data_IF_554467331020
#
_entry.id   IF_554467331020
#
_cell.length_a   1.000
_cell.length_b   1.000
_cell.length_c   1.000
_cell.angle_alpha   90.00
_cell.angle_beta   90.00
_cell.angle_gamma   90.00
#
_symmetry.space_group_name_H-M   'P 1'
#
loop_
_entity.id
_entity.type
_entity.pdbx_description
1 polymer ?
#
# COMPACT_ATOMS: atom_id res chain seq x y z
N UNK A 1 -14.12 4.23 -13.79
CA UNK A 1 -15.29 4.86 -12.38
C UNK A 1 -15.86 6.02 -13.05
N UNK A 2 -15.40 7.09 -14.42
CA UNK A 2 -15.85 8.34 -14.31
C UNK A 2 -16.87 7.87 -15.21
N UNK A 3 -16.94 6.68 -15.86
CA UNK A 3 -17.85 6.43 -17.08
C UNK A 3 -19.26 6.18 -16.05
N UNK A 4 -18.76 4.85 -14.97
CA UNK A 4 -20.03 4.30 -13.96
C UNK A 4 -20.38 5.79 -13.02
N UNK A 5 -19.54 6.61 -12.95
CA UNK A 5 -20.13 7.56 -11.93
C UNK A 5 -20.96 8.72 -12.65
N UNK A 6 -20.56 8.70 -13.78
CA UNK A 6 -21.48 9.46 -14.63
C UNK A 6 -22.56 9.33 -14.97
N UNK A 7 -22.88 8.08 -15.04
CA UNK A 7 -24.41 7.06 -15.71
C UNK A 7 -25.36 6.87 -14.41
N UNK A 8 -24.62 6.60 -12.90
CA UNK A 8 -25.36 5.91 -11.79
C UNK A 8 -25.16 7.12 -10.94
N UNK A 9 -24.50 7.85 -10.71
CA UNK A 9 -24.38 8.60 -9.80
C UNK A 9 -22.50 7.71 -9.08
N UNK A 10 -22.68 8.41 -7.63
CA UNK A 10 -22.04 7.82 -6.26
C UNK A 10 -22.45 6.57 -6.28
N UNK A 11 -22.41 5.27 -6.06
CA UNK A 11 -22.52 4.31 -5.60
C UNK A 11 -22.54 4.30 -4.17
N UNK A 12 -21.21 4.45 -3.93
CA UNK A 12 -20.72 3.80 -2.93
C UNK A 12 -20.07 4.73 -2.12
N UNK A 13 -20.08 5.39 -1.02
CA UNK A 13 -19.68 6.69 -0.09
C UNK A 13 -17.71 6.52 -0.30
N UNK A 14 -17.35 7.43 -0.14
CA UNK A 14 -15.62 7.68 0.29
C UNK A 14 -15.56 7.74 1.54
N UNK A 15 -14.26 7.02 2.42
CA UNK A 15 -14.18 6.87 3.54
C UNK A 15 -13.16 8.01 4.57
N UNK A 16 -13.84 8.91 5.37
CA UNK A 16 -13.01 9.79 5.71
C UNK A 16 -12.79 9.96 6.83
N UNK A 17 -11.76 10.16 7.50
CA UNK A 17 -11.48 11.05 9.85
C UNK A 17 -11.88 12.04 9.47
N UNK A 18 -12.81 12.40 10.40
CA UNK A 18 -12.87 13.45 11.30
C UNK A 18 -11.17 13.85 12.13
N UNK A 19 -10.58 14.95 11.30
CA UNK A 19 -9.25 15.56 12.30
C UNK A 19 -9.69 17.22 12.68
N UNK A 20 -8.67 17.93 13.20
CA UNK A 20 -9.57 18.93 14.03
C UNK A 20 -9.57 19.82 12.78
N UNK A 21 -9.03 19.58 11.66
CA UNK A 21 -9.21 21.09 10.84
C UNK A 21 -10.25 20.68 9.41
N UNK A 22 -11.08 19.27 9.83
CA UNK A 22 -11.65 19.03 8.98
C UNK A 22 -11.69 17.45 8.00
N UNK A 23 -11.95 17.11 7.52
CA UNK A 23 -11.76 15.52 6.93
C UNK A 23 -10.46 15.24 6.39
N UNK A 24 -9.70 13.97 6.73
CA UNK A 24 -8.67 13.07 5.99
C UNK A 24 -9.13 12.01 5.58
N UNK A 25 -9.05 11.99 4.45
CA UNK A 25 -9.58 10.58 3.02
C UNK A 25 -9.06 9.89 3.80
N UNK A 26 -9.54 8.28 3.67
CA UNK A 26 -8.91 7.08 4.06
C UNK A 26 -9.04 6.17 2.77
N UNK A 27 -10.30 6.15 2.16
CA UNK A 27 -10.76 5.26 1.10
C UNK A 27 -11.12 6.26 0.45
N UNK A 28 -11.42 5.52 -1.52
CA UNK A 28 -12.26 6.41 -2.44
C UNK A 28 -11.23 7.26 -3.32
N UNK A 29 -10.09 7.65 -2.93
CA UNK A 29 -9.47 8.58 -3.96
C UNK A 29 -9.59 8.37 -5.48
N UNK A 30 -9.66 7.16 -6.26
CA UNK A 30 -10.46 6.86 -7.08
C UNK A 30 -11.65 7.88 -7.72
N UNK A 31 -12.70 7.49 -6.67
CA UNK A 31 -14.07 8.24 -6.67
C UNK A 31 -14.07 9.72 -6.35
N UNK A 32 -13.08 10.28 -5.80
CA UNK A 32 -12.80 11.75 -5.54
C UNK A 32 -12.07 12.19 -6.85
N UNK A 33 -11.09 11.47 -7.58
CA UNK A 33 -10.71 11.85 -8.87
C UNK A 33 -11.78 12.02 -9.62
N UNK A 34 -12.83 10.97 -9.93
CA UNK A 34 -13.46 11.11 -10.78
C UNK A 34 -14.61 12.07 -10.86
N UNK A 35 -15.28 11.95 -9.24
CA UNK A 35 -16.23 13.04 -9.00
C UNK A 35 -15.92 14.74 -9.56
N UNK A 36 -14.47 14.98 -8.97
CA UNK A 36 -13.63 16.31 -9.61
C UNK A 36 -13.25 16.16 -11.34
N UNK A 37 -13.48 15.21 -12.02
CA UNK A 37 -12.76 15.46 -13.55
C UNK A 37 -14.70 15.90 -14.03
N UNK A 38 -15.73 15.24 -13.47
CA UNK A 38 -17.12 15.25 -13.65
C UNK A 38 -17.64 16.82 -12.99
N UNK A 39 -16.90 17.61 -12.21
CA UNK A 39 -17.21 19.03 -11.68
C UNK A 39 -18.35 18.54 -10.86
N UNK A 40 -18.46 17.74 -10.27
CA UNK A 40 -19.57 17.62 -8.82
C UNK A 40 -19.01 18.48 -7.96
N UNK A 41 -20.10 19.48 -6.95
CA UNK A 41 -19.76 20.00 -6.18
C UNK A 41 -19.91 18.95 -4.77
N UNK A 42 -20.39 18.03 -4.30
CA UNK A 42 -20.65 16.99 -3.54
C UNK A 42 -20.17 15.75 -3.71
N UNK A 43 -19.91 15.27 -2.71
CA UNK A 43 -19.20 13.87 -2.51
C UNK A 43 -20.17 13.35 -1.27
N UNK A 44 -20.63 11.96 -1.38
CA UNK A 44 -21.51 11.22 -0.13
C UNK A 44 -19.83 10.93 0.52
N UNK A 45 -20.42 10.79 1.87
CA UNK A 45 -18.58 10.64 2.46
C UNK A 45 -19.37 9.37 3.85
N UNK A 46 -18.56 8.56 4.26
CA UNK A 46 -18.50 7.67 5.40
C UNK A 46 -17.62 8.88 6.46
N UNK A 47 -17.76 9.05 8.03
CA UNK A 47 -17.22 9.23 8.14
C UNK A 47 -16.62 8.00 9.23
N UNK A 48 -15.41 7.86 9.90
CA UNK A 48 -15.39 7.32 10.69
C UNK A 48 -14.42 8.23 12.11
N UNK A 49 -14.96 7.02 13.39
CA UNK A 49 -14.35 8.50 14.27
C UNK A 49 -13.16 7.63 15.15
N UNK A 50 -11.86 8.03 14.23
CA UNK A 50 -10.94 7.01 14.74
C UNK A 50 -10.17 8.25 14.63
N UNK A 51 -8.69 7.96 15.24
CA UNK A 51 -8.00 9.07 15.36
C UNK A 51 -6.01 8.54 15.49
N UNK A 52 -5.32 9.80 14.35
CA UNK A 52 -3.71 8.98 15.19
C UNK A 52 -3.50 7.96 14.04
N UNK A 53 -2.57 6.92 14.69
CA UNK A 53 -1.92 5.95 14.41
C UNK A 53 -3.37 4.79 13.91
N UNK A 54 -4.46 4.90 14.11
CA UNK A 54 -5.51 3.99 13.86
C UNK A 54 -6.08 3.96 12.45
N UNK A 55 -5.70 5.64 12.47
CA UNK A 55 -6.43 6.40 10.96
C UNK A 55 -5.27 5.47 9.56
N UNK A 56 -3.66 5.43 10.36
CA UNK A 56 -2.70 4.85 9.30
C UNK A 56 -2.87 3.19 8.89
N UNK A 57 -3.75 2.83 10.09
CA UNK A 57 -3.74 1.25 9.95
C UNK A 57 -5.16 0.87 9.24
N UNK A 58 -6.38 1.67 9.40
CA UNK A 58 -7.62 1.96 8.61
C UNK A 58 -7.24 1.60 7.63
N UNK A 59 -6.18 2.50 6.38
CA UNK A 59 -6.08 2.22 4.99
C UNK A 59 -5.76 0.98 4.65
N UNK A 60 -4.93 0.32 4.86
CA UNK A 60 -4.75 -0.90 4.51
C UNK A 60 -5.73 -1.62 4.70
N UNK A 61 -6.23 -2.07 5.62
CA UNK A 61 -7.74 -2.70 6.28
C UNK A 61 -9.07 -2.47 5.11
N UNK A 62 -9.64 -1.32 4.93
CA UNK A 62 -10.12 -0.86 4.34
C UNK A 62 -10.53 -1.32 2.61
N UNK A 63 -9.06 -0.95 1.97
CA UNK A 63 -8.74 -1.33 0.82
C UNK A 63 -8.06 -3.33 0.35
N UNK A 64 -8.17 -4.11 1.60
CA UNK A 64 -8.24 -4.99 1.12
C UNK A 64 -9.05 -6.24 0.46
N UNK A 65 -10.36 -5.60 0.76
CA UNK A 65 -10.92 -6.33 0.27
C UNK A 65 -11.21 -6.18 -1.36
N UNK A 66 -10.84 -4.87 -1.92
CA UNK A 66 -10.72 -4.76 -3.60
C UNK A 66 -9.23 -4.90 -3.90
N UNK A 67 -8.51 -4.96 -3.14
CA UNK A 67 -6.97 -5.60 -4.35
C UNK A 67 -6.53 -4.71 -4.24
N UNK A 68 -6.50 -3.51 -4.07
CA UNK A 68 -6.46 -1.75 -4.36
C UNK A 68 -5.04 -1.73 -4.21
N UNK A 69 -4.51 -1.90 -3.25
CA UNK A 69 -3.46 -1.78 -2.19
C UNK A 69 -2.09 -2.93 -2.76
N UNK A 70 -1.51 -2.41 -2.77
CA UNK A 70 -0.20 -3.52 -3.31
C UNK A 70 0.68 -4.04 -1.91
N UNK A 71 1.64 -5.27 -2.32
CA UNK A 71 2.34 -5.48 -1.01
C UNK A 71 3.03 -4.48 -0.65
N UNK A 72 3.66 -3.16 -1.20
CA UNK A 72 4.56 -2.44 -1.38
C UNK A 72 4.56 -1.45 -0.14
N UNK A 73 2.80 -0.64 -0.89
CA UNK A 73 2.61 -0.01 -0.04
C UNK A 73 1.62 -0.19 1.34
N UNK A 74 1.47 -1.56 1.28
CA UNK A 74 1.14 -2.20 2.73
C UNK A 74 2.48 -1.90 3.60
N UNK A 75 3.73 -2.47 2.84
CA UNK A 75 4.96 -2.61 3.56
C UNK A 75 5.47 -1.04 4.22
N UNK A 76 5.41 0.34 3.51
CA UNK A 76 5.71 1.14 3.90
C UNK A 76 4.45 1.88 5.20
N UNK A 77 3.07 1.66 4.66
CA UNK A 77 2.34 2.01 5.91
C UNK A 77 2.40 1.30 7.09
N UNK A 78 3.15 0.09 6.85
CA UNK A 78 3.52 -0.95 8.29
C UNK A 78 5.03 -0.28 9.12
N UNK A 79 5.64 -0.14 8.07
CA UNK A 79 7.10 0.96 8.18
C UNK A 79 7.02 2.37 8.74
N UNK A 80 6.10 3.01 8.32
CA UNK A 80 5.71 4.50 9.11
C UNK A 80 4.94 3.89 10.78
N UNK A 81 4.03 3.09 10.87
CA UNK A 81 3.66 3.34 11.46
C UNK A 81 4.65 2.95 13.12
N UNK A 82 5.26 1.47 12.19
CA UNK A 82 6.77 1.39 13.31
C UNK A 82 7.65 2.14 13.72
N UNK A 83 8.26 3.12 12.78
CA UNK A 83 9.35 4.27 12.85
C UNK A 83 9.02 5.60 12.82
N UNK A 84 7.69 6.23 12.59
CA UNK A 84 7.13 7.40 12.93
C UNK A 84 6.46 7.41 14.18
N UNK A 85 5.42 6.26 14.06
CA UNK A 85 4.66 6.04 15.33
C UNK A 85 4.91 5.37 16.49
N UNK A 86 5.86 4.91 16.43
CA UNK A 86 7.06 4.25 17.34
C UNK A 86 6.31 2.90 18.09
N UNK A 87 5.56 2.36 16.80
CA UNK A 87 4.93 1.15 17.43
C UNK A 87 5.14 -0.42 17.43
N UNK A 88 5.58 -1.02 18.17
CA UNK A 88 6.36 -2.46 18.36
C UNK A 88 5.55 -3.13 16.72
N UNK A 89 6.06 -4.50 16.55
CA UNK A 89 5.87 -5.18 15.72
C UNK A 89 4.25 -5.99 16.17
N UNK A 90 4.26 -6.38 17.84
CA UNK A 90 2.93 -6.77 18.29
C UNK A 90 2.36 -6.18 17.94
N UNK A 91 2.30 -4.68 18.47
CA UNK A 91 1.28 -3.68 18.86
C UNK A 91 0.78 -3.43 17.42
N UNK A 92 1.52 -3.55 16.15
CA UNK A 92 0.71 -3.30 14.96
C UNK A 92 0.34 -4.61 14.38
N UNK A 93 0.76 -6.03 14.75
CA UNK A 93 -0.01 -6.87 14.35
C UNK A 93 -1.38 -7.06 14.99
N UNK A 94 -1.49 -6.92 16.46
CA UNK A 94 -2.57 -6.68 17.02
C UNK A 94 -3.46 -5.76 16.27
N UNK A 95 -3.23 -4.53 16.10
CA UNK A 95 -3.83 -3.42 15.30
C UNK A 95 -4.83 -3.78 14.27
N UNK A 96 -4.13 -4.81 13.37
CA UNK A 96 -4.36 -5.05 12.39
C UNK A 96 -5.13 -6.69 11.97
N UNK A 97 -5.28 -7.49 13.59
CA UNK A 97 -5.48 -8.46 13.48
C UNK A 97 -4.98 -9.62 12.59
N UNK A 98 -3.15 -9.37 12.78
CA UNK A 98 -2.59 -10.14 11.88
C UNK A 98 -0.92 -10.67 12.55
N UNK A 99 -1.07 -11.75 12.44
CA UNK A 99 0.37 -12.35 13.35
C UNK A 99 1.99 -11.14 13.27
N UNK A 100 2.89 -11.68 14.10
CA UNK A 100 4.05 -10.55 13.86
C UNK A 100 4.83 -10.92 12.88
N UNK A 101 5.16 -12.57 12.38
CA UNK A 101 5.76 -13.21 11.53
C UNK A 101 5.48 -11.85 10.33
N UNK A 102 4.07 -12.10 9.77
CA UNK A 102 3.11 -10.88 8.75
C UNK A 102 3.98 -9.86 8.83
N UNK A 103 3.65 -9.18 9.67
CA UNK A 103 3.94 -7.79 9.98
C UNK A 103 5.79 -7.34 9.65
N UNK A 104 6.27 -8.66 10.07
CA UNK A 104 8.26 -8.46 9.87
C UNK A 104 8.44 -8.98 8.39
N UNK A 105 7.33 -9.62 8.08
CA UNK A 105 8.01 -9.96 6.55
C UNK A 105 7.26 -8.49 5.34
N UNK A 106 6.35 -8.17 6.07
CA UNK A 106 6.20 -6.48 5.14
C UNK A 106 7.35 -5.73 5.65
N UNK A 107 7.59 -5.43 6.61
CA UNK A 107 8.43 -4.52 6.98
C UNK A 107 9.71 -4.77 6.25
N UNK A 108 9.90 -5.87 6.13
CA UNK A 108 11.64 -6.30 5.62
C UNK A 108 11.67 -5.78 4.32
N UNK A 109 10.48 -5.95 3.41
CA UNK A 109 10.43 -6.15 1.97
C UNK A 109 11.41 -4.27 1.54
N UNK A 110 11.19 -3.19 2.59
CA UNK A 110 11.23 -2.06 2.32
C UNK A 110 12.65 -1.94 3.05
N UNK A 111 12.50 -2.78 4.49
CA UNK A 111 13.87 -1.70 5.13
C UNK A 111 15.28 -3.04 4.31
N UNK A 112 15.17 -4.11 3.25
CA UNK A 112 16.20 -4.88 2.74
C UNK A 112 16.65 -4.18 1.36
N UNK A 113 14.92 -4.06 0.68
CA UNK A 113 15.38 -3.50 -1.09
C UNK A 113 16.32 -2.31 -0.76
N UNK A 114 16.49 -2.06 -2.09
CA UNK A 114 17.06 -0.89 -2.54
C UNK A 114 16.22 0.37 -3.48
N UNK A 115 15.88 0.82 -2.88
CA UNK A 115 15.35 1.90 -3.54
C UNK A 115 14.89 1.95 -5.06
N UNK A 116 15.69 1.49 -6.09
CA UNK A 116 15.28 0.98 -7.15
C UNK A 116 14.32 0.17 -7.63
N UNK A 117 14.49 -1.68 -6.58
CA UNK A 117 14.22 -2.27 -6.64
C UNK A 117 12.73 -2.22 -5.78
N UNK A 118 12.29 -1.29 -5.06
CA UNK A 118 11.28 -0.48 -4.80
C UNK A 118 10.16 -0.19 -5.48
N UNK A 119 11.13 0.77 -6.34
CA UNK A 119 10.11 1.65 -7.54
C UNK A 119 9.66 0.34 -8.73
N UNK A 120 10.53 -0.34 -8.65
CA UNK A 120 10.24 -0.99 -10.04
C UNK A 120 8.89 -2.05 -9.16
N UNK A 121 9.08 -2.66 -7.84
CA UNK A 121 7.81 -3.59 -7.56
C UNK A 121 6.60 -2.49 -8.00
N UNK A 122 6.59 -1.04 -7.13
CA UNK A 122 5.64 0.02 -7.48
C UNK A 122 4.67 -0.06 -8.62
N UNK A 123 5.90 0.06 -9.73
CA UNK A 123 5.44 0.37 -11.12
C UNK A 123 4.86 -1.47 -11.61
N UNK A 124 5.12 -2.63 -11.03
CA UNK A 124 4.75 -3.95 -11.25
C UNK A 124 5.85 -4.55 -12.33
N UNK A 125 6.93 -4.15 -12.59
CA UNK A 125 7.80 -4.67 -13.38
C UNK A 125 8.31 -5.39 -12.61
N UNK A 126 8.81 -6.02 -11.01
CA UNK A 126 9.12 -6.86 -10.93
C UNK A 126 8.06 -7.72 -9.70
N UNK A 127 7.67 -9.19 -9.95
CA UNK A 127 7.01 -9.44 -8.41
C UNK A 127 7.21 -9.13 -6.96
N UNK A 128 6.65 -9.43 -6.23
CA UNK A 128 7.05 -9.28 -4.77
C UNK A 128 7.52 -10.27 -4.16
N UNK A 129 7.34 -11.43 -5.41
CA UNK A 129 8.28 -12.73 -4.88
C UNK A 129 9.30 -13.01 -5.30
N UNK A 130 9.83 -12.31 -6.59
CA UNK A 130 11.11 -11.97 -7.42
C UNK A 130 12.05 -11.09 -6.18
N UNK A 131 11.09 -10.27 -5.43
CA UNK A 131 11.78 -8.95 -4.63
C UNK A 131 11.92 -9.64 -3.13
N UNK A 132 11.53 -11.01 -2.73
CA UNK A 132 12.05 -11.53 -1.83
C UNK A 132 13.27 -12.19 -1.81
N UNK A 133 13.87 -12.58 -2.94
CA UNK A 133 14.90 -13.47 -3.47
C UNK A 133 15.90 -12.15 -3.32
N UNK A 134 15.13 -11.27 -4.12
CA UNK A 134 16.93 -10.36 -4.49
C UNK A 134 16.70 -9.72 -2.88
N UNK A 135 15.97 -9.17 -1.88
CA UNK A 135 16.23 -9.06 -0.54
C UNK A 135 17.37 -9.76 0.03
N UNK A 136 17.53 -11.07 -0.14
CA UNK A 136 18.64 -11.86 0.14
C UNK A 136 20.10 -11.24 -0.07
N UNK A 137 20.24 -10.85 -1.23
CA UNK A 137 21.28 -9.45 -1.54
C UNK A 137 21.72 -8.86 -1.05
N UNK A 138 23.02 -8.25 -0.82
CA UNK A 138 23.61 -7.35 -0.48
C UNK A 138 22.94 -5.94 -1.12
N UNK A 139 22.58 -5.32 -0.54
CA UNK A 139 21.67 -3.77 -1.52
C UNK A 139 22.38 -3.59 -2.71
N UNK A 140 23.74 -2.98 -3.08
CA UNK A 140 24.66 -2.90 -3.96
C UNK A 140 24.81 -3.54 -5.01
N UNK A 141 23.73 -5.00 -4.61
CA UNK A 141 24.26 -6.02 -5.95
C UNK A 141 22.89 -6.32 -6.43
N UNK A 142 21.52 -5.69 -5.69
CA UNK A 142 20.28 -5.98 -5.97
C UNK A 142 19.62 -5.20 -7.62
N UNK A 143 19.99 -3.83 -7.46
CA UNK A 143 20.03 -3.28 -8.76
C UNK A 143 20.11 -4.11 -9.92
N UNK A 144 21.17 -4.00 -10.26
CA UNK A 144 22.23 -5.28 -11.28
C UNK A 144 21.21 -6.72 -11.52
N UNK A 145 20.80 -7.54 -10.19
CA UNK A 145 20.39 -8.62 -10.24
C UNK A 145 19.09 -8.42 -10.92
N UNK A 146 17.98 -7.25 -10.21
CA UNK A 146 16.91 -6.82 -11.18
C UNK A 146 16.76 -6.67 -12.37
N UNK A 147 17.97 -6.00 -12.83
CA UNK A 147 18.18 -6.11 -14.33
C UNK A 147 18.54 -7.10 -15.24
N UNK A 148 19.29 -7.27 -14.78
CA UNK A 148 19.08 -9.47 -15.44
C UNK A 148 17.88 -9.82 -15.49
N UNK A 149 17.05 -10.12 -14.53
CA UNK A 149 15.79 -10.50 -14.56
C UNK A 149 15.05 -9.89 -15.04
N UNK A 150 14.93 -8.54 -15.33
CA UNK A 150 13.74 -7.78 -16.14
C UNK A 150 14.51 -8.17 -17.50
N UNK A 151 15.75 -7.77 -17.81
CA UNK A 151 16.26 -8.19 -19.34
C UNK A 151 16.19 -9.73 -19.78
N UNK A 152 16.44 -10.76 -18.92
CA UNK A 152 16.26 -11.53 -19.33
C UNK A 152 14.51 -12.59 -19.47
N UNK A 153 13.57 -12.37 -18.55
CA UNK A 153 12.04 -12.46 -19.13
C UNK A 153 12.33 -13.54 -17.53
N UNK A 154 13.51 -13.87 -17.24
CA UNK A 154 13.06 -14.64 -16.44
C UNK A 154 12.27 -14.62 -14.73
N UNK A 155 11.98 -16.38 -14.88
CA UNK A 155 10.59 -16.53 -13.84
C UNK A 155 11.50 -16.65 -12.35
N UNK A 156 10.50 -16.40 -11.49
CA UNK A 156 10.97 -16.58 -10.14
C UNK A 156 11.95 -17.41 -9.45
N UNK A 157 11.37 -18.74 -10.02
CA UNK A 157 12.33 -19.58 -10.05
C UNK A 157 13.51 -19.76 -10.36
N UNK A 158 13.79 -19.03 -11.32
CA UNK A 158 15.22 -18.80 -12.16
C UNK A 158 16.02 -17.83 -10.92
N UNK A 159 15.34 -17.15 -10.88
CA UNK A 159 15.59 -16.11 -9.92
C UNK A 159 16.71 -16.36 -9.09
N UNK A 160 15.89 -17.09 -8.22
CA UNK A 160 16.72 -17.87 -6.97
C UNK A 160 17.58 -18.72 -6.87
N UNK A 161 17.70 -19.19 -8.12
CA UNK A 161 19.06 -19.63 -8.55
C UNK A 161 20.86 -18.58 -9.12
#
# INVERSE_FOLDING_TARGET
MIKSIRRYGQLSAVVCVKDKDGYQMVDGFKRLRACRSLNQMTLRVRTMQVHGRVCKAATPQLNWSDRSINEMEEALVLQSLHREDGLTQIEIATLLGRDKSWVSRRISLVERLSEEVQEDIRLGLLSVMTSRELAKLPRGNQKEAAEAILKGRYTTREAGK
#
